data_IF_946886817025
#
_entry.id   IF_946886817025
#
_cell.length_a   1.000
_cell.length_b   1.000
_cell.length_c   1.000
_cell.angle_alpha   90.00
_cell.angle_beta   90.00
_cell.angle_gamma   90.00
#
_symmetry.space_group_name_H-M   'P 1'
#
loop_
_entity.id
_entity.type
_entity.pdbx_description
1 polymer ?
#
# COMPACT_ATOMS: atom_id res chain seq x y z
N UNK A 1 -2.83 17.98 -31.28
CA UNK A 1 -2.99 17.88 -32.60
C UNK A 1 -5.20 16.92 -32.22
N UNK A 2 -5.93 17.64 -32.52
CA UNK A 2 -7.35 17.22 -31.95
C UNK A 2 -7.34 15.90 -32.98
N UNK A 3 -7.46 14.80 -32.37
CA UNK A 3 -8.19 13.72 -33.03
C UNK A 3 -10.11 14.37 -33.00
N UNK A 4 -10.66 14.60 -34.23
CA UNK A 4 -11.19 14.93 -34.67
C UNK A 4 -12.28 13.33 -34.59
N UNK A 5 -12.93 12.75 -33.90
CA UNK A 5 -13.85 12.19 -34.15
C UNK A 5 -14.99 12.29 -34.97
N UNK A 6 -15.50 11.35 -35.84
CA UNK A 6 -16.37 11.96 -37.08
C UNK A 6 -17.23 10.77 -36.72
N UNK A 7 -18.04 10.23 -36.11
CA UNK A 7 -19.33 8.95 -35.67
C UNK A 7 -20.22 9.54 -36.55
N UNK A 8 -20.71 10.74 -37.07
CA UNK A 8 -21.87 11.44 -37.36
C UNK A 8 -22.88 11.79 -36.03
N UNK A 9 -22.40 11.09 -34.84
CA UNK A 9 -22.99 12.00 -33.49
C UNK A 9 -22.60 12.80 -32.88
N UNK A 10 -22.73 14.11 -32.97
CA UNK A 10 -21.78 15.04 -31.93
C UNK A 10 -21.64 14.89 -30.57
N UNK A 11 -22.51 14.04 -29.96
CA UNK A 11 -22.34 14.12 -28.54
C UNK A 11 -21.60 12.48 -28.44
N UNK A 12 -21.48 12.01 -29.29
CA UNK A 12 -20.21 10.75 -29.14
C UNK A 12 -18.98 11.13 -29.31
N UNK A 13 -18.95 11.70 -30.07
CA UNK A 13 -17.86 12.67 -30.91
C UNK A 13 -16.78 13.59 -29.17
N UNK A 14 -18.22 14.03 -28.76
CA UNK A 14 -17.45 14.75 -27.44
C UNK A 14 -17.29 14.09 -26.44
N UNK A 15 -17.80 12.78 -26.08
CA UNK A 15 -17.48 11.73 -25.28
C UNK A 15 -16.33 11.18 -24.98
N UNK A 16 -15.62 10.50 -27.05
CA UNK A 16 -14.26 9.93 -27.06
C UNK A 16 -13.24 10.98 -26.80
N UNK A 17 -14.15 12.25 -26.98
CA UNK A 17 -12.89 13.31 -27.17
C UNK A 17 -12.48 13.60 -25.63
N UNK A 18 -13.45 13.88 -24.43
CA UNK A 18 -13.19 13.38 -23.11
C UNK A 18 -12.55 12.65 -22.78
N UNK A 19 -12.81 10.89 -23.42
CA UNK A 19 -12.27 9.67 -22.66
C UNK A 19 -10.47 9.89 -23.30
N UNK A 20 -9.98 10.14 -24.11
CA UNK A 20 -8.86 10.60 -24.64
C UNK A 20 -7.87 11.80 -23.60
N UNK A 21 -8.84 13.11 -23.33
CA UNK A 21 -8.15 13.74 -22.70
C UNK A 21 -7.61 13.44 -21.25
N UNK A 22 -8.64 12.44 -20.61
CA UNK A 22 -8.44 12.03 -19.61
C UNK A 22 -7.49 10.88 -19.54
N UNK A 23 -7.60 9.64 -20.70
CA UNK A 23 -6.63 8.83 -20.96
C UNK A 23 -5.37 9.55 -20.75
N UNK A 24 -4.82 10.75 -21.98
CA UNK A 24 -3.47 11.16 -22.01
C UNK A 24 -3.19 12.33 -20.72
N UNK A 25 -4.07 12.95 -20.10
CA UNK A 25 -3.77 13.85 -19.03
C UNK A 25 -3.27 13.43 -17.83
N UNK A 26 -4.36 12.72 -17.18
CA UNK A 26 -4.03 12.26 -15.66
C UNK A 26 -3.06 11.33 -15.42
N UNK A 27 -2.77 10.37 -16.22
CA UNK A 27 -1.01 10.30 -15.96
C UNK A 27 0.03 10.72 -15.63
N UNK A 28 0.20 11.62 -17.34
CA UNK A 28 1.19 12.88 -17.24
C UNK A 28 0.74 13.28 -15.76
N UNK A 29 -0.18 14.62 -15.57
CA UNK A 29 -0.23 15.07 -14.75
C UNK A 29 0.31 14.97 -13.12
N UNK A 30 -0.15 13.12 -13.01
CA UNK A 30 -0.21 12.28 -12.04
C UNK A 30 1.54 12.32 -11.44
N UNK A 31 2.42 11.86 -12.67
CA UNK A 31 3.76 11.86 -12.69
C UNK A 31 4.35 13.08 -12.23
N UNK A 32 3.83 14.55 -12.54
CA UNK A 32 4.70 15.63 -12.60
C UNK A 32 3.98 16.07 -10.71
N UNK A 33 2.91 15.71 -10.88
CA UNK A 33 2.71 15.54 -9.08
C UNK A 33 3.15 15.24 -8.32
N UNK A 34 3.64 13.79 -8.58
CA UNK A 34 3.96 13.10 -7.36
C UNK A 34 6.31 13.63 -7.57
N UNK A 35 6.05 13.72 -8.48
CA UNK A 35 7.91 14.66 -9.04
C UNK A 35 7.70 15.39 -8.29
N UNK A 36 6.61 16.56 -8.35
CA UNK A 36 6.47 18.11 -7.55
C UNK A 36 6.80 17.62 -6.41
N UNK A 37 5.72 16.91 -5.99
CA UNK A 37 5.55 16.76 -3.82
C UNK A 37 6.64 16.05 -3.41
N UNK A 38 7.64 15.11 -4.25
CA UNK A 38 9.28 15.03 -3.05
C UNK A 38 9.80 15.95 -3.23
N UNK A 39 10.29 17.02 -4.06
CA UNK A 39 10.63 18.31 -4.16
C UNK A 39 9.61 19.14 -2.50
N UNK A 40 9.00 19.24 -2.40
CA UNK A 40 7.45 19.88 -1.45
C UNK A 40 8.15 19.50 -0.25
N UNK A 41 7.84 17.88 -0.41
CA UNK A 41 8.61 17.43 1.11
C UNK A 41 9.91 17.16 1.49
N UNK A 42 10.76 17.76 0.75
CA UNK A 42 12.11 17.91 0.83
C UNK A 42 12.40 18.99 1.80
N UNK A 43 11.51 20.40 1.55
CA UNK A 43 11.72 21.41 1.42
C UNK A 43 10.95 21.85 3.00
N UNK A 44 9.88 21.36 2.77
CA UNK A 44 8.97 22.14 3.56
C UNK A 44 8.26 20.94 4.58
N UNK A 45 8.73 20.15 4.53
CA UNK A 45 8.25 19.10 5.69
C UNK A 45 9.14 19.20 6.88
N UNK A 46 8.54 19.71 7.95
CA UNK A 46 9.27 19.43 9.26
C UNK A 46 10.44 18.33 9.72
N UNK A 47 9.09 17.51 9.72
CA UNK A 47 9.05 15.98 10.30
C UNK A 47 10.39 15.34 9.54
N UNK A 48 10.96 15.18 8.42
CA UNK A 48 12.05 14.77 7.64
C UNK A 48 13.15 14.99 8.06
N UNK A 49 13.69 16.18 8.85
CA UNK A 49 14.67 16.37 9.70
C UNK A 49 14.82 16.31 10.94
N UNK A 50 13.72 15.69 11.39
CA UNK A 50 13.44 15.20 12.50
C UNK A 50 15.21 14.30 13.81
N UNK A 51 15.48 15.74 14.51
CA UNK A 51 16.75 15.11 15.36
C UNK A 51 15.77 13.63 16.46
N UNK A 52 16.83 13.01 16.30
CA UNK A 52 16.52 12.07 17.21
C UNK A 52 16.68 12.21 18.62
N UNK A 53 15.62 11.67 19.33
CA UNK A 53 16.44 11.93 21.14
C UNK A 53 16.62 10.66 21.68
N UNK A 54 17.41 10.54 22.75
CA UNK A 54 18.12 9.66 23.30
C UNK A 54 16.75 9.23 24.28
N UNK A 55 16.01 8.59 24.43
CA UNK A 55 14.99 8.05 25.38
C UNK A 55 15.16 7.13 26.31
N UNK A 56 15.72 7.44 27.54
CA UNK A 56 15.86 6.83 28.73
C UNK A 56 14.51 5.23 28.99
N UNK A 57 15.11 4.43 29.74
CA UNK A 57 14.56 3.28 29.19
C UNK A 57 13.42 3.29 30.66
N UNK A 58 13.32 4.13 31.33
CA UNK A 58 12.57 4.21 32.29
C UNK A 58 11.08 4.80 32.12
N UNK A 59 11.37 5.67 30.84
CA UNK A 59 10.37 6.17 30.25
C UNK A 59 9.93 5.62 29.25
N UNK A 60 10.35 4.25 28.48
CA UNK A 60 10.11 3.98 27.02
C UNK A 60 8.42 3.66 27.30
N UNK A 61 7.82 4.13 26.28
CA UNK A 61 6.04 3.75 26.44
C UNK A 61 6.35 2.29 26.32
N UNK A 62 5.51 1.38 26.80
CA UNK A 62 5.02 0.16 26.26
C UNK A 62 4.43 -0.06 24.89
N UNK A 63 5.23 -0.85 23.96
CA UNK A 63 4.71 -1.03 22.95
C UNK A 63 3.99 -2.66 22.95
N UNK A 64 3.31 -2.80 22.23
CA UNK A 64 2.67 -4.48 21.96
C UNK A 64 2.84 -4.56 20.23
N UNK A 65 3.64 -5.64 19.92
CA UNK A 65 3.69 -6.02 18.40
C UNK A 65 2.87 -6.92 18.29
N UNK A 66 1.96 -6.50 17.74
CA UNK A 66 0.79 -7.36 17.24
C UNK A 66 1.11 -8.23 15.63
N UNK A 67 1.06 -9.46 15.69
CA UNK A 67 1.18 -10.15 14.48
C UNK A 67 0.30 -11.44 14.28
N UNK A 68 -1.00 -10.58 13.48
CA UNK A 68 -1.81 -11.69 13.02
C UNK A 68 -1.37 -12.68 12.20
N UNK A 69 -1.66 -14.17 13.07
CA UNK A 69 -1.18 -15.25 11.29
C UNK A 69 -2.24 -16.14 11.10
N UNK A 70 -2.04 -16.43 10.51
CA UNK A 70 -3.15 -17.87 9.75
C UNK A 70 -2.42 -19.25 8.86
N UNK A 71 -1.93 -20.00 9.00
CA UNK A 71 -1.20 -21.14 8.27
C UNK A 71 -0.01 -20.20 8.14
N UNK A 72 0.97 -20.05 8.79
CA UNK A 72 2.12 -18.86 8.59
C UNK A 72 3.14 -19.97 9.01
N UNK A 73 3.12 -21.27 8.89
CA UNK A 73 4.64 -22.20 9.52
C UNK A 73 5.58 -22.19 8.75
N UNK A 74 5.37 -21.74 7.79
CA UNK A 74 6.59 -21.33 6.85
C UNK A 74 7.36 -20.33 7.49
N UNK A 75 7.25 -19.19 8.15
CA UNK A 75 8.12 -18.05 8.48
C UNK A 75 7.48 -17.35 9.90
N UNK A 76 6.65 -17.44 10.62
CA UNK A 76 6.41 -17.43 11.82
C UNK A 76 7.62 -17.45 12.96
N UNK A 77 7.97 -18.92 12.76
CA UNK A 77 9.22 -19.21 13.50
C UNK A 77 10.76 -18.23 13.79
N UNK A 78 10.70 -17.68 12.19
CA UNK A 78 11.97 -16.89 12.03
C UNK A 78 11.60 -15.45 12.51
N UNK A 79 10.61 -14.81 11.81
CA UNK A 79 9.68 -13.87 11.93
C UNK A 79 9.41 -13.57 13.94
N UNK A 80 9.55 -14.76 14.62
CA UNK A 80 9.51 -14.21 15.87
C UNK A 80 10.73 -14.23 16.61
N UNK A 81 11.37 -15.23 16.54
CA UNK A 81 13.06 -15.08 16.75
C UNK A 81 13.40 -13.94 16.38
N UNK A 82 13.21 -13.40 15.16
CA UNK A 82 13.99 -11.66 14.86
C UNK A 82 12.95 -11.04 15.84
N UNK A 83 11.92 -10.61 15.63
CA UNK A 83 11.30 -9.80 17.00
C UNK A 83 11.48 -9.61 18.69
N UNK A 84 12.39 -11.03 18.76
CA UNK A 84 12.53 -11.36 20.32
C UNK A 84 13.87 -11.25 20.54
N UNK A 85 15.00 -10.76 19.53
CA UNK A 85 16.35 -11.09 19.71
C UNK A 85 17.19 -9.56 18.76
N UNK A 86 16.23 -9.03 18.25
CA UNK A 86 17.02 -8.29 17.23
C UNK A 86 16.85 -6.77 17.23
N UNK A 87 15.64 -6.21 18.41
CA UNK A 87 15.42 -5.19 18.53
C UNK A 87 15.79 -4.49 19.63
N UNK A 88 16.20 -2.73 19.54
CA UNK A 88 16.91 -2.66 20.60
C UNK A 88 15.60 -1.22 20.97
N UNK A 89 14.58 -2.07 21.68
CA UNK A 89 14.03 -1.44 22.48
C UNK A 89 13.81 -2.53 23.64
N UNK A 90 13.37 -1.79 24.99
CA UNK A 90 13.30 -2.81 26.11
C UNK A 90 11.85 -3.33 26.50
N UNK A 91 11.21 -1.77 26.32
CA UNK A 91 9.50 -1.83 26.66
C UNK A 91 8.46 -2.40 26.01
N UNK A 92 8.49 -3.45 25.43
CA UNK A 92 7.95 -4.04 24.25
C UNK A 92 7.21 -5.65 24.56
N UNK A 93 5.98 -6.00 23.90
CA UNK A 93 6.16 -7.34 24.18
C UNK A 93 5.24 -7.76 22.37
N UNK A 94 5.60 -9.13 22.18
CA UNK A 94 4.57 -9.77 20.72
C UNK A 94 3.66 -10.54 21.52
N UNK A 95 2.54 -9.82 20.38
CA UNK A 95 1.19 -10.80 20.63
C UNK A 95 0.73 -10.90 19.24
N UNK A 96 1.07 -12.57 18.78
CA UNK A 96 0.43 -13.52 18.28
C UNK A 96 -1.11 -13.30 18.18
N UNK A 97 -1.82 -13.20 17.15
CA UNK A 97 -3.29 -13.87 17.18
C UNK A 97 -3.08 -14.87 15.86
N UNK A 98 -3.50 -16.26 16.55
CA UNK A 98 -3.65 -17.24 15.59
C UNK A 98 -5.39 -17.08 15.36
N UNK A 99 -5.67 -16.96 14.18
CA UNK A 99 -7.08 -16.99 13.41
C UNK A 99 -7.44 -18.56 12.85
N UNK A 100 -7.22 -19.16 13.37
CA UNK A 100 -7.59 -20.81 13.48
C UNK A 100 -7.04 -21.17 12.18
N UNK A 101 -5.43 -21.24 12.84
CA UNK A 101 -4.95 -22.06 11.87
C UNK A 101 -4.91 -23.85 11.49
N UNK A 102 -4.80 -24.73 10.92
CA UNK A 102 -4.74 -25.96 10.90
C UNK A 102 -3.41 -26.46 10.23
N UNK A 103 -2.38 -25.70 10.19
CA UNK A 103 -1.23 -26.36 9.99
C UNK A 103 -0.31 -26.17 11.34
N UNK A 104 0.64 -26.08 10.98
CA UNK A 104 2.17 -26.67 12.09
C UNK A 104 2.13 -25.23 12.97
N UNK A 105 1.50 -23.93 12.35
CA UNK A 105 1.79 -22.31 13.31
C UNK A 105 1.32 -22.82 14.63
N UNK A 106 0.18 -23.56 14.99
CA UNK A 106 -0.04 -23.78 16.67
C UNK A 106 0.83 -24.23 17.65
N UNK A 107 1.58 -25.46 17.28
CA UNK A 107 2.40 -26.05 17.37
C UNK A 107 3.79 -25.42 17.77
N UNK A 108 4.27 -24.40 16.51
CA UNK A 108 5.66 -23.77 16.71
C UNK A 108 5.18 -22.33 17.40
N UNK A 109 4.10 -21.69 17.36
CA UNK A 109 3.77 -20.92 18.90
C UNK A 109 3.88 -21.49 20.00
N UNK A 110 3.44 -22.97 20.30
CA UNK A 110 3.75 -23.14 21.75
C UNK A 110 4.94 -23.52 22.46
N UNK A 111 5.77 -23.83 21.23
CA UNK A 111 7.27 -23.77 21.80
C UNK A 111 7.71 -22.63 21.57
N UNK A 112 7.68 -21.92 21.48
CA UNK A 112 8.10 -20.66 21.21
C UNK A 112 7.89 -19.55 22.64
N UNK A 113 6.48 -20.25 22.92
CA UNK A 113 5.93 -19.33 23.84
C UNK A 113 6.66 -19.61 25.24
N UNK A 114 7.41 -20.77 25.51
CA UNK A 114 8.34 -21.46 26.37
C UNK A 114 9.75 -21.00 26.41
N UNK A 115 10.20 -20.31 25.11
CA UNK A 115 11.54 -19.52 25.30
C UNK A 115 11.66 -18.09 25.31
N UNK A 116 10.27 -17.53 25.27
CA UNK A 116 10.27 -16.20 24.90
C UNK A 116 8.93 -16.08 26.42
N UNK A 117 9.42 -14.95 27.20
CA UNK A 117 8.68 -14.43 28.29
C UNK A 117 7.57 -13.37 27.66
N UNK A 118 8.06 -12.71 27.28
CA UNK A 118 7.23 -11.53 26.37
C UNK A 118 6.72 -12.00 25.05
N UNK A 119 6.81 -13.25 24.50
CA UNK A 119 5.35 -13.46 23.76
C UNK A 119 4.68 -13.46 24.40
N UNK A 120 3.17 -13.67 23.67
CA UNK A 120 1.58 -14.28 23.85
C UNK A 120 1.02 -14.69 23.01
N UNK A 121 0.07 -15.35 22.64
CA UNK A 121 -1.09 -15.63 22.30
C UNK A 121 -2.33 -15.71 22.24
N UNK A 122 -2.60 -15.51 21.37
CA UNK A 122 -4.57 -15.44 21.18
C UNK A 122 -4.84 -16.30 20.22
N UNK A 123 -5.72 -17.34 20.92
CA UNK A 123 -6.48 -18.54 19.62
C UNK A 123 -7.87 -17.94 19.18
N UNK A 124 -7.99 -17.75 18.09
CA UNK A 124 -9.63 -17.91 17.25
C UNK A 124 -9.54 -19.06 17.18
N UNK A 125 -10.74 -19.85 17.17
CA UNK A 125 -11.34 -20.99 17.20
C UNK A 125 -11.82 -21.48 15.61
N UNK A 126 -12.37 -20.19 14.89
CA UNK A 126 -12.56 -20.03 13.54
C UNK A 126 -12.07 -18.86 13.21
N UNK A 127 -11.09 -18.87 11.80
CA UNK A 127 -11.22 -18.42 10.88
C UNK A 127 -12.00 -16.75 10.71
N UNK A 128 -11.97 -15.81 11.10
CA UNK A 128 -12.47 -15.01 10.78
C UNK A 128 -11.99 -13.56 10.07
N UNK A 129 -10.21 -13.42 9.63
CA UNK A 129 -9.94 -13.06 9.24
C UNK A 129 -8.90 -11.69 9.76
N UNK A 130 -8.00 -10.84 9.06
CA UNK A 130 -7.15 -10.62 9.57
C UNK A 130 -7.63 -8.77 10.43
N UNK A 131 -8.36 -8.46 10.13
CA UNK A 131 -9.55 -7.14 11.31
C UNK A 131 -10.06 -7.52 12.21
N UNK A 132 -10.33 -8.91 12.30
CA UNK A 132 -10.88 -9.81 13.90
C UNK A 132 -10.00 -9.69 14.69
N UNK A 133 -8.55 -10.05 14.15
CA UNK A 133 -7.62 -11.10 15.01
C UNK A 133 -6.94 -9.77 15.80
N UNK A 134 -6.60 -8.74 14.28
CA UNK A 134 -6.01 -7.40 15.01
C UNK A 134 -7.27 -6.63 16.43
N UNK A 135 -8.60 -6.70 16.14
CA UNK A 135 -9.73 -6.12 17.09
C UNK A 135 -9.14 -6.95 18.43
N UNK A 136 -9.43 -7.99 18.29
CA UNK A 136 -8.98 -9.13 19.50
C UNK A 136 -7.35 -8.87 20.58
N UNK A 137 -6.61 -8.72 19.60
CA UNK A 137 -5.43 -8.43 19.60
C UNK A 137 -5.42 -7.14 20.68
N UNK A 138 -6.10 -5.83 19.79
CA UNK A 138 -6.43 -4.50 20.65
C UNK A 138 -6.54 -4.60 22.11
N UNK A 139 -7.72 -5.31 21.93
CA UNK A 139 -8.04 -5.94 23.16
C UNK A 139 -7.25 -6.34 24.73
N UNK A 140 -6.46 -6.91 23.75
CA UNK A 140 -5.27 -7.95 25.01
C UNK A 140 -4.14 -7.05 24.96
N UNK A 141 -3.72 -5.90 24.46
CA UNK A 141 -2.55 -5.30 24.14
C UNK A 141 -2.42 -4.66 25.35
N UNK A 142 -1.05 -4.80 25.83
CA UNK A 142 -0.66 -3.83 27.13
C UNK A 142 0.05 -2.75 26.91
N UNK A 143 0.36 -2.71 25.81
CA UNK A 143 0.88 -1.33 24.79
C UNK A 143 -0.10 -0.38 25.16
N UNK A 144 0.31 0.93 25.00
CA UNK A 144 -0.34 2.52 24.57
C UNK A 144 -0.12 2.46 23.20
N UNK A 145 1.00 2.28 22.46
CA UNK A 145 1.20 2.14 21.00
C UNK A 145 1.13 0.93 20.85
N UNK A 146 0.82 0.36 19.59
CA UNK A 146 0.51 -1.18 18.96
C UNK A 146 0.93 -0.82 17.90
N UNK A 147 2.07 -1.76 17.28
CA UNK A 147 2.70 -1.71 16.10
C UNK A 147 2.04 -2.99 14.94
N UNK A 148 1.48 -2.62 13.92
CA UNK A 148 1.18 -3.51 13.23
C UNK A 148 2.33 -4.37 12.50
N UNK A 149 2.21 -5.85 12.74
CA UNK A 149 3.41 -6.45 12.03
C UNK A 149 2.93 -7.83 11.33
N UNK A 150 3.22 -8.32 9.80
CA UNK A 150 2.82 -9.20 9.09
C UNK A 150 3.81 -10.25 9.57
N UNK A 151 2.98 -11.61 9.66
CA UNK A 151 4.19 -12.93 9.94
C UNK A 151 5.61 -12.99 9.47
N UNK A 152 5.13 -12.33 7.87
CA UNK A 152 6.87 -12.53 6.88
C UNK A 152 7.71 -11.01 7.05
N UNK A 153 7.20 -9.94 7.81
CA UNK A 153 7.60 -8.80 7.87
C UNK A 153 8.94 -8.88 9.36
N UNK A 154 9.82 -7.91 8.89
CA UNK A 154 10.94 -7.56 10.04
C UNK A 154 11.30 -6.09 9.89
N UNK A 155 10.92 -5.52 11.07
CA UNK A 155 11.91 -4.10 11.25
C UNK A 155 12.83 -4.14 11.09
N UNK A 156 13.77 -3.00 10.67
CA UNK A 156 15.37 -2.60 11.16
C UNK A 156 15.62 -2.56 12.72
N UNK A 157 16.82 -3.13 13.55
CA UNK A 157 17.13 -2.69 14.94
C UNK A 157 15.98 -1.83 15.87
N UNK A 158 16.46 -0.59 15.67
CA UNK A 158 16.32 0.68 16.11
C UNK A 158 14.69 1.33 15.42
N UNK A 159 13.96 0.14 15.04
CA UNK A 159 12.56 0.74 14.10
C UNK A 159 11.60 0.89 15.38
N UNK A 160 11.70 0.48 16.41
CA UNK A 160 10.59 0.92 17.83
C UNK A 160 10.94 1.93 18.34
N UNK A 161 12.16 2.80 18.33
CA UNK A 161 12.73 3.58 19.33
C UNK A 161 12.22 4.91 18.05
N UNK A 162 12.74 4.32 17.09
CA UNK A 162 12.32 5.71 15.81
C UNK A 162 11.12 6.03 15.68
N UNK A 163 9.83 4.98 15.99
CA UNK A 163 8.83 5.19 15.84
C UNK A 163 8.19 6.62 17.44
N UNK A 164 8.73 5.75 18.47
CA UNK A 164 8.33 6.34 19.63
C UNK A 164 9.00 7.75 19.57
N UNK A 165 10.31 7.93 19.20
CA UNK A 165 10.61 9.66 18.85
C UNK A 165 9.32 10.59 18.42
N UNK A 166 8.44 9.76 17.25
CA UNK A 166 7.58 11.00 16.69
C UNK A 166 6.36 11.14 17.49
N UNK A 167 6.00 10.23 18.15
CA UNK A 167 4.89 10.15 19.53
C UNK A 167 4.96 10.93 20.62
N UNK A 168 6.07 10.99 21.11
CA UNK A 168 6.32 11.69 22.43
C UNK A 168 6.81 13.07 22.33
N UNK A 169 6.62 14.06 21.36
CA UNK A 169 6.49 15.25 20.94
C UNK A 169 5.23 15.87 21.18
N UNK A 170 5.60 17.16 21.71
CA UNK A 170 4.18 17.92 22.27
C UNK A 170 3.48 17.96 21.58
N UNK A 171 3.78 18.37 19.76
CA UNK A 171 3.24 18.45 19.06
C UNK A 171 2.50 17.26 18.17
N UNK A 172 2.58 16.41 18.54
CA UNK A 172 2.01 14.92 18.64
C UNK A 172 0.94 14.24 18.97
N UNK A 173 0.33 14.61 20.10
CA UNK A 173 -0.88 14.08 20.98
C UNK A 173 -1.84 13.72 19.71
N UNK A 174 -1.81 14.56 19.08
CA UNK A 174 -3.50 14.04 17.67
C UNK A 174 -3.06 12.99 16.71
N UNK A 175 -1.67 12.43 16.59
CA UNK A 175 -1.23 11.50 15.78
C UNK A 175 -1.43 10.40 15.94
N UNK A 176 -2.31 9.43 15.39
CA UNK A 176 -3.26 8.28 15.52
C UNK A 176 -2.74 7.21 15.01
N UNK A 177 -1.41 7.55 13.57
CA UNK A 177 -0.94 6.05 13.29
C UNK A 177 0.37 6.66 12.71
N UNK A 178 1.33 6.25 12.46
CA UNK A 178 2.67 6.01 11.85
C UNK A 178 2.96 4.98 10.92
N UNK A 179 3.22 5.13 9.00
CA UNK A 179 3.08 3.81 8.99
C UNK A 179 4.49 4.28 8.25
N UNK A 180 5.37 3.40 8.27
CA UNK A 180 6.95 3.38 7.79
C UNK A 180 7.39 3.00 6.52
N UNK A 181 8.52 3.40 5.96
CA UNK A 181 8.93 2.58 4.72
C UNK A 181 9.28 1.52 4.36
N UNK A 182 9.02 0.62 3.61
CA UNK A 182 9.43 -0.93 3.17
C UNK A 182 10.32 -0.79 1.88
N UNK A 183 10.79 -2.03 2.46
CA UNK A 183 12.11 -2.98 1.28
C UNK A 183 11.61 -4.08 1.40
N UNK A 184 12.13 -4.43 -0.12
CA UNK A 184 11.48 -5.97 -0.58
C UNK A 184 12.89 -7.11 0.27
N UNK A 185 12.35 -8.01 0.21
CA UNK A 185 13.41 -9.11 0.96
C UNK A 185 13.67 -10.00 0.17
N UNK A 186 12.54 -10.44 -0.69
CA UNK A 186 13.52 -11.63 -1.65
C UNK A 186 13.29 -11.39 -2.84
N UNK A 187 14.40 -10.66 -3.79
CA UNK A 187 14.78 -10.07 -5.05
C UNK A 187 14.94 -10.86 -6.09
N UNK A 188 14.86 -12.32 -5.79
CA UNK A 188 14.89 -13.40 -6.93
C UNK A 188 14.68 -13.24 -8.06
N UNK A 189 13.28 -13.26 -8.20
CA UNK A 189 13.09 -12.86 -9.86
C UNK A 189 12.82 -11.66 -9.99
N UNK A 190 12.32 -11.47 -11.30
CA UNK A 190 11.87 -10.30 -12.21
C UNK A 190 11.02 -9.53 -11.62
N UNK A 191 9.80 -10.59 -11.54
CA UNK A 191 8.55 -9.46 -10.67
C UNK A 191 9.06 -8.68 -8.98
N UNK A 192 10.09 -9.73 -8.51
CA UNK A 192 10.06 -9.49 -6.96
C UNK A 192 11.20 -8.17 -7.15
N UNK A 193 12.39 -8.55 -7.90
CA UNK A 193 13.23 -6.94 -8.76
C UNK A 193 12.44 -5.53 -8.87
N UNK A 194 11.15 -6.12 -9.66
CA UNK A 194 10.23 -4.99 -10.52
C UNK A 194 9.40 -4.18 -8.97
N UNK A 195 8.98 -5.02 -8.29
CA UNK A 195 8.44 -4.60 -7.02
C UNK A 195 9.37 -3.73 -5.71
N UNK A 196 10.67 -3.82 -5.69
CA UNK A 196 11.61 -3.25 -5.54
C UNK A 196 11.34 -1.41 -5.57
N UNK A 197 11.12 -1.58 -7.30
CA UNK A 197 11.01 -0.02 -8.10
C UNK A 197 9.52 0.35 -7.72
N UNK A 198 8.82 -0.21 -7.63
CA UNK A 198 7.18 -0.03 -7.01
C UNK A 198 7.32 0.63 -5.56
N UNK A 199 7.47 -0.10 -4.69
CA UNK A 199 7.88 0.36 -3.40
C UNK A 199 8.39 1.42 -3.00
N UNK A 200 9.26 1.66 -4.00
CA UNK A 200 9.94 3.31 -3.59
C UNK A 200 8.93 4.10 -4.24
N UNK A 201 8.18 3.90 -5.35
CA UNK A 201 7.14 5.00 -6.00
C UNK A 201 6.27 4.90 -4.90
N UNK A 202 5.24 3.80 -4.88
CA UNK A 202 4.28 4.10 -4.25
C UNK A 202 4.17 4.04 -2.26
N UNK A 203 5.22 3.57 -1.63
CA UNK A 203 5.08 3.72 -0.43
C UNK A 203 6.24 4.76 -0.23
N UNK A 204 6.89 4.70 -1.08
CA UNK A 204 8.25 6.28 -1.32
C UNK A 204 7.89 7.41 -1.15
N UNK A 205 7.33 7.93 -2.51
CA UNK A 205 7.37 8.77 -3.47
C UNK A 205 5.64 9.49 -2.98
N UNK A 206 4.40 8.89 -2.75
CA UNK A 206 3.36 8.65 -2.79
C UNK A 206 3.27 9.31 -1.39
N UNK A 207 3.75 8.28 -0.74
CA UNK A 207 3.10 8.84 0.79
C UNK A 207 4.16 10.19 1.45
N UNK A 208 5.01 9.91 0.57
CA UNK A 208 5.92 11.34 1.16
C UNK A 208 5.38 12.84 0.36
N UNK A 209 4.55 13.07 -0.15
CA UNK A 209 3.95 13.62 -1.24
C UNK A 209 2.28 14.08 -0.61
N UNK A 210 1.73 12.68 -0.05
CA UNK A 210 0.36 12.78 0.39
C UNK A 210 0.57 13.45 1.43
N UNK A 211 2.07 13.45 2.32
CA UNK A 211 1.75 14.11 3.91
C UNK A 211 2.17 15.72 3.80
N UNK A 212 3.23 15.66 2.73
CA UNK A 212 4.03 17.33 3.05
C UNK A 212 2.98 17.97 1.81
N UNK A 213 2.68 17.79 0.92
CA UNK A 213 1.28 18.69 0.23
C UNK A 213 -0.56 18.28 0.58
N UNK A 214 -0.56 17.53 0.98
CA UNK A 214 -1.87 17.23 1.43
C UNK A 214 -2.77 16.83 3.26
N UNK A 215 -1.33 17.15 3.87
CA UNK A 215 -0.97 17.13 5.03
C UNK A 215 -1.86 15.41 5.64
N UNK A 216 -2.34 14.30 4.64
CA UNK A 216 -2.96 13.08 5.43
C UNK A 216 -2.55 12.04 4.47
N UNK A 217 -2.48 10.75 4.50
CA UNK A 217 -2.03 9.45 4.04
C UNK A 217 -3.41 8.79 3.85
N UNK A 218 -3.50 8.36 2.18
CA UNK A 218 -4.76 7.82 1.84
C UNK A 218 -4.40 6.12 2.14
N UNK A 219 -3.44 5.38 2.43
CA UNK A 219 -3.39 4.29 2.90
C UNK A 219 -2.51 4.03 4.11
N UNK A 220 -2.40 3.09 5.22
CA UNK A 220 -1.35 2.95 5.76
C UNK A 220 -0.95 1.52 5.57
N UNK A 221 0.14 1.22 5.66
CA UNK A 221 0.35 -0.44 5.54
C UNK A 221 0.16 -0.97 6.51
N UNK A 222 -0.64 -2.10 6.20
CA UNK A 222 -0.74 -3.49 7.24
C UNK A 222 0.36 -3.97 7.98
N UNK A 223 1.29 -3.80 7.75
CA UNK A 223 2.79 -4.55 7.97
C UNK A 223 3.56 -3.80 8.53
N UNK A 224 3.26 -2.55 8.87
CA UNK A 224 4.31 -1.91 9.38
C UNK A 224 3.81 -0.17 9.89
N UNK A 225 2.77 -0.17 10.38
CA UNK A 225 1.96 0.72 11.04
C UNK A 225 2.13 0.65 12.24
N UNK A 226 2.62 1.52 13.47
CA UNK A 226 2.64 1.89 14.69
C UNK A 226 1.07 3.06 14.95
N UNK A 227 0.17 2.48 15.91
CA UNK A 227 -1.25 3.00 16.35
C UNK A 227 -0.98 3.40 17.73
N UNK A 228 -1.57 4.94 17.96
CA UNK A 228 -1.76 5.34 19.27
C UNK A 228 -3.15 4.49 19.69
N UNK A 229 -2.73 3.38 20.31
CA UNK A 229 -4.62 2.71 21.24
C UNK A 229 -5.25 3.58 21.13
N UNK A 230 -5.52 4.70 21.93
CA UNK A 230 -6.93 5.74 22.01
C UNK A 230 -7.18 6.11 20.86
N UNK A 231 -6.52 5.92 19.40
CA UNK A 231 -6.98 6.55 18.72
C UNK A 231 -7.83 5.31 17.74
N UNK A 232 -7.29 4.03 17.74
CA UNK A 232 -8.06 2.84 17.39
C UNK A 232 -9.02 2.84 18.38
N UNK A 233 -9.26 2.80 19.80
CA UNK A 233 -10.09 2.81 20.20
C UNK A 233 -11.54 4.02 19.63
N UNK A 234 -10.77 5.06 19.42
CA UNK A 234 -12.01 6.43 19.55
C UNK A 234 -12.67 6.00 18.23
N UNK A 235 -12.17 5.03 16.89
CA UNK A 235 -12.65 5.14 15.66
C UNK A 235 -13.53 3.52 15.57
N UNK A 236 -13.45 3.07 16.39
CA UNK A 236 -14.36 1.55 16.50
C UNK A 236 -13.49 0.71 16.02
N UNK A 237 -12.03 0.77 16.22
CA UNK A 237 -11.35 -0.32 15.45
C UNK A 237 -11.17 -0.40 14.19
N UNK A 238 -10.58 -1.78 13.87
CA UNK A 238 -10.70 -1.84 12.32
C UNK A 238 -12.01 -2.63 12.04
N UNK A 239 -12.16 -2.29 10.47
CA UNK A 239 -14.12 -2.71 9.72
C UNK A 239 -13.26 -4.28 9.64
N UNK A 240 -14.07 -5.26 10.03
CA UNK A 240 -14.04 -6.43 9.58
C UNK A 240 -14.64 -6.85 7.80
N UNK A 241 -15.23 -6.29 7.64
CA UNK A 241 -16.65 -6.78 6.37
C UNK A 241 -15.65 -5.69 5.49
N UNK A 242 -14.37 -5.54 5.37
CA UNK A 242 -13.30 -4.58 4.20
C UNK A 242 -12.29 -5.65 3.54
N UNK A 243 -12.40 -5.34 2.34
CA UNK A 243 -10.91 -6.24 1.77
C UNK A 243 -9.69 -5.53 2.12
N UNK A 244 -9.39 -4.38 3.11
CA UNK A 244 -8.27 -3.64 3.14
C UNK A 244 -8.95 -3.26 4.34
N UNK A 245 -7.93 -3.60 5.86
CA UNK A 245 -8.44 -2.87 7.09
C UNK A 245 -7.31 -1.64 7.06
N UNK A 246 -6.49 -1.70 7.03
CA UNK A 246 -5.33 -0.64 6.54
C UNK A 246 -5.57 0.44 5.69
N UNK A 247 -6.51 0.86 4.77
CA UNK A 247 -7.36 1.71 3.59
C UNK A 247 -7.95 2.17 5.20
N UNK A 248 -8.86 1.21 5.00
CA UNK A 248 -10.19 1.79 5.50
C UNK A 248 -10.31 2.80 7.72
N UNK A 249 -9.28 2.04 8.04
CA UNK A 249 -9.15 2.74 9.11
C UNK A 249 -8.32 4.02 8.92
N UNK A 250 -7.42 4.05 7.95
CA UNK A 250 -6.91 5.77 7.57
C UNK A 250 -7.63 6.49 6.99
N UNK A 251 -9.20 6.30 6.75
CA UNK A 251 -9.96 7.16 6.30
C UNK A 251 -10.64 7.27 7.54
N UNK A 252 -11.08 6.57 8.28
CA UNK A 252 -11.53 6.40 9.92
C UNK A 252 -11.00 7.74 10.98
N UNK A 253 -9.94 7.32 10.64
CA UNK A 253 -8.97 8.21 11.41
C UNK A 253 -8.76 9.68 10.93
N UNK A 254 -8.95 10.28 9.74
CA UNK A 254 -8.91 11.50 9.10
C UNK A 254 -10.54 12.18 9.17
N UNK A 255 -11.25 11.16 9.12
CA UNK A 255 -12.56 11.68 9.54
C UNK A 255 -13.10 12.16 11.31
N UNK A 256 -12.06 11.52 11.86
CA UNK A 256 -11.96 11.67 13.59
C UNK A 256 -11.41 13.26 13.48
N UNK A 257 -10.64 13.48 12.84
CA UNK A 257 -9.80 14.83 12.71
C UNK A 257 -8.25 14.41 13.88
N UNK A 258 -8.05 12.98 13.35
CA UNK A 258 -6.81 12.27 13.47
C UNK A 258 -5.58 12.77 12.50
N UNK A 259 -4.99 13.10 13.23
CA UNK A 259 -3.05 13.17 12.02
C UNK A 259 -2.64 11.94 11.66
N UNK A 260 -1.83 11.44 11.00
CA UNK A 260 -1.57 10.69 10.57
C UNK A 260 0.23 10.85 9.60
N UNK A 261 1.34 10.18 10.02
CA UNK A 261 2.75 10.87 9.60
C UNK A 261 3.06 8.82 8.81
N UNK A 262 3.87 9.55 7.42
CA UNK A 262 4.52 8.66 7.21
C UNK A 262 6.40 8.99 7.41
N UNK A 263 6.93 7.47 8.22
CA UNK A 263 8.13 7.62 8.64
C UNK A 263 9.17 7.31 7.52
N UNK A 264 9.84 7.89 6.76
CA UNK A 264 10.32 7.37 5.90
C UNK A 264 11.97 7.38 6.06
N UNK A 265 12.68 7.25 7.55
CA UNK A 265 13.22 6.64 8.07
C UNK A 265 13.29 5.39 8.95
N UNK A 266 11.91 5.09 9.12
CA UNK A 266 12.02 3.97 9.81
C UNK A 266 11.63 2.72 8.54
N UNK A 267 12.55 1.86 8.57
CA UNK A 267 12.75 0.62 7.42
C UNK A 267 12.18 -0.79 7.90
N UNK A 268 11.20 -1.37 7.42
CA UNK A 268 10.47 -2.62 7.08
C UNK A 268 11.03 -3.30 5.79
N UNK A 269 11.56 -4.81 6.17
CA UNK A 269 11.70 -5.53 4.80
C UNK A 269 10.44 -6.61 5.03
N UNK A 270 9.80 -6.80 3.83
CA UNK A 270 8.63 -7.95 3.38
C UNK A 270 9.50 -8.53 2.20
N UNK A 271 8.67 -9.84 2.73
CA UNK A 271 8.25 -10.66 1.20
C UNK A 271 7.13 -10.18 0.38
N UNK A 272 7.81 -9.94 -1.11
CA UNK A 272 6.52 -10.21 -2.66
C UNK A 272 6.10 -11.02 -2.99
N UNK A 273 4.84 -11.19 -3.52
CA UNK A 273 5.14 -11.89 -5.09
C UNK A 273 6.21 -12.18 -5.64
N UNK A 274 6.15 -13.37 -6.12
CA UNK A 274 7.49 -13.98 -7.14
C UNK A 274 6.88 -14.24 -8.43
N UNK A 275 5.55 -14.33 -8.60
CA UNK A 275 4.97 -14.41 -9.62
C UNK A 275 3.89 -13.74 -9.85
N UNK A 276 3.88 -13.43 -11.34
CA UNK A 276 2.42 -12.37 -11.79
C UNK A 276 0.95 -13.09 -11.44
N UNK A 277 0.63 -14.25 -11.34
CA UNK A 277 -0.23 -14.54 -10.77
C UNK A 277 -0.77 -14.51 -9.43
N UNK A 278 0.33 -14.36 -8.67
CA UNK A 278 0.23 -14.08 -7.24
C UNK A 278 0.39 -12.49 -7.10
N UNK A 279 0.61 -11.61 -7.76
CA UNK A 279 1.03 -9.79 -8.02
C UNK A 279 -0.56 -10.06 -8.47
N UNK A 280 -1.11 -9.96 -9.50
CA UNK A 280 -2.49 -10.26 -9.76
C UNK A 280 -3.56 -10.47 -8.59
N UNK A 281 -3.43 -11.63 -7.78
CA UNK A 281 -4.25 -12.05 -6.65
C UNK A 281 -4.07 -10.56 -5.40
N UNK A 282 -2.89 -10.17 -5.12
CA UNK A 282 -2.60 -9.46 -4.64
C UNK A 282 -3.36 -7.55 -4.61
N UNK A 283 -3.14 -7.32 -5.73
CA UNK A 283 -3.42 -6.47 -7.05
C UNK A 283 -4.98 -6.30 -6.80
N UNK A 284 -5.58 -7.28 -7.56
CA UNK A 284 -7.04 -7.47 -7.26
C UNK A 284 -7.51 -6.95 -5.62
N UNK A 285 -7.02 -7.58 -4.75
CA UNK A 285 -7.46 -7.44 -2.98
C UNK A 285 -7.10 -5.94 -2.81
N UNK A 286 -6.21 -5.35 -3.32
CA UNK A 286 -6.04 -3.96 -3.11
C UNK A 286 -6.79 -2.96 -3.70
N UNK A 287 -7.11 -3.18 -5.09
CA UNK A 287 -8.10 -2.30 -5.97
C UNK A 287 -9.66 -2.59 -5.31
N UNK A 288 -10.24 -3.68 -5.00
CA UNK A 288 -11.35 -4.11 -4.28
C UNK A 288 -11.04 -3.47 -2.78
N UNK A 289 -10.42 -3.64 -2.13
CA UNK A 289 -10.43 -2.68 -0.76
C UNK A 289 -10.40 -0.69 -0.86
N UNK A 290 -9.61 -0.53 -1.95
CA UNK A 290 -9.61 1.16 -2.29
C UNK A 290 -11.07 1.74 -3.08
N UNK A 291 -11.41 1.03 -3.98
CA UNK A 291 -12.97 1.20 -4.32
C UNK A 291 -14.05 0.97 -3.17
N UNK A 292 -13.90 0.13 -1.79
CA UNK A 292 -14.80 -0.28 -1.17
C UNK A 292 -14.80 1.00 -0.02
N UNK A 293 -13.45 1.74 -0.19
CA UNK A 293 -13.11 2.83 0.52
C UNK A 293 -13.98 4.44 -0.01
N UNK A 294 -13.88 4.36 -1.29
CA UNK A 294 -14.21 5.17 -2.24
C UNK A 294 -15.81 5.14 -2.07
N UNK A 295 -16.21 3.94 -2.31
CA UNK A 295 -17.88 4.10 -2.43
C UNK A 295 -18.64 4.21 -1.36
N UNK A 296 -17.97 3.60 0.59
CA UNK A 296 -18.19 4.23 1.41
C UNK A 296 -17.96 5.74 1.56
N UNK A 297 -17.38 6.77 1.20
CA UNK A 297 -16.80 7.72 1.56
C UNK A 297 -17.12 8.63 0.62
N UNK A 298 -17.88 8.91 -0.19
CA UNK A 298 -18.22 9.46 -1.40
C UNK A 298 -19.30 10.38 -1.41
N UNK A 299 -20.38 10.26 -0.52
CA UNK A 299 -21.46 10.99 -0.10
C UNK A 299 -20.64 12.14 0.78
N UNK A 300 -19.60 11.76 1.72
CA UNK A 300 -18.85 12.84 3.13
C UNK A 300 -17.88 12.94 2.03
N UNK A 301 -17.67 13.18 1.34
CA UNK A 301 -16.41 13.95 0.86
C UNK A 301 -17.13 14.72 -0.33
N UNK A 302 -17.92 14.73 -1.50
CA UNK A 302 -18.56 15.34 -2.16
C UNK A 302 -19.30 16.14 -1.62
N UNK A 303 -19.86 15.99 -0.38
CA UNK A 303 -20.99 16.98 0.17
C UNK A 303 -20.20 18.15 1.04
N UNK A 304 -19.09 17.75 1.91
CA UNK A 304 -18.22 18.35 2.75
C UNK A 304 -16.74 18.98 1.81
N UNK A 305 -16.37 19.20 0.50
CA UNK A 305 -15.13 18.98 0.08
C UNK A 305 -14.33 20.08 0.77
N UNK A 306 -14.74 21.32 1.46
CA UNK A 306 -14.04 22.12 1.97
C UNK A 306 -13.52 21.95 3.34
N UNK A 307 -13.86 21.12 3.75
CA UNK A 307 -13.72 20.26 5.69
C UNK A 307 -12.29 20.16 5.69
N UNK A 308 -12.01 19.38 5.04
CA UNK A 308 -10.26 18.88 4.53
C UNK A 308 -9.72 18.76 2.83
N UNK A 309 -9.36 20.06 2.42
CA UNK A 309 -9.01 20.00 0.89
C UNK A 309 -8.13 18.74 0.66
N UNK A 310 -6.93 18.62 1.73
CA UNK A 310 -6.01 17.36 1.38
C UNK A 310 -6.67 16.07 1.17
N UNK A 311 -8.11 15.96 1.54
CA UNK A 311 -8.67 14.50 2.03
C UNK A 311 -9.27 15.08 0.43
N UNK A 312 -9.98 15.82 0.13
CA UNK A 312 -10.64 15.95 -1.32
C UNK A 312 -9.99 15.46 -2.17
N UNK A 313 -8.70 16.12 -1.92
CA UNK A 313 -7.45 16.15 -3.15
C UNK A 313 -7.61 14.45 -3.92
N UNK A 314 -6.73 14.27 -2.54
CA UNK A 314 -6.57 12.59 -2.83
C UNK A 314 -7.96 12.02 -3.35
N UNK A 315 -9.01 12.61 -2.51
CA UNK A 315 -10.26 11.07 -2.93
C UNK A 315 -10.78 11.59 -4.72
N UNK A 316 -10.42 13.07 -4.85
CA UNK A 316 -10.39 13.77 -6.82
C UNK A 316 -9.72 11.99 -7.20
N UNK A 317 -8.10 12.17 -6.69
CA UNK A 317 -7.23 11.83 -7.36
C UNK A 317 -7.73 10.19 -7.82
N UNK A 318 -7.91 9.21 -7.09
CA UNK A 318 -8.72 8.46 -6.45
C UNK A 318 -9.86 8.17 -7.64
N UNK A 319 -10.65 8.93 -7.52
CA UNK A 319 -12.26 8.82 -8.34
C UNK A 319 -11.68 8.94 -9.90
N UNK A 320 -10.30 10.04 -10.23
CA UNK A 320 -9.89 9.91 -11.39
C UNK A 320 -9.23 8.64 -11.68
N UNK A 321 -8.42 7.81 -11.29
CA UNK A 321 -7.64 6.71 -11.67
C UNK A 321 -8.89 5.44 -11.27
N UNK A 322 -10.16 5.21 -10.94
CA UNK A 322 -11.10 4.84 -11.19
C UNK A 322 -11.76 5.16 -12.66
N UNK A 323 -11.81 6.13 -13.33
CA UNK A 323 -12.62 6.65 -14.57
C UNK A 323 -11.45 6.60 -15.30
N UNK A 324 -10.36 6.43 -15.10
CA UNK A 324 -9.15 6.10 -16.22
C UNK A 324 -8.77 4.99 -16.26
N UNK A 325 -9.26 4.30 -15.52
CA UNK A 325 -9.22 2.48 -15.44
C UNK A 325 -10.38 2.10 -16.59
N UNK A 326 -11.75 2.54 -15.94
CA UNK A 326 -13.02 2.24 -17.11
C UNK A 326 -12.84 2.43 -18.54
N UNK A 327 -12.09 3.93 -19.17
CA UNK A 327 -11.65 4.37 -19.61
C UNK A 327 -10.38 3.56 -20.90
N UNK A 328 -9.60 3.37 -20.41
CA UNK A 328 -8.50 2.53 -20.91
C UNK A 328 -9.16 1.10 -21.18
N UNK A 329 -9.95 0.80 -20.55
CA UNK A 329 -10.60 -0.78 -21.14
C UNK A 329 -11.48 -0.66 -22.32
N UNK A 330 -12.29 0.51 -21.99
CA UNK A 330 -13.23 0.72 -22.87
C UNK A 330 -12.57 1.09 -24.26
N UNK A 331 -11.12 2.38 -24.44
CA UNK A 331 -10.68 2.51 -25.54
C UNK A 331 -9.41 1.03 -26.00
N UNK A 332 -9.35 0.45 -25.13
CA UNK A 332 -8.70 -0.87 -25.44
C UNK A 332 -9.81 -1.75 -26.63
N UNK A 333 -11.11 -1.88 -25.72
CA UNK A 333 -11.91 -2.92 -26.46
C UNK A 333 -12.00 -2.03 -27.79
N UNK A 334 -12.50 -0.92 -28.38
CA UNK A 334 -12.55 -0.18 -29.63
C UNK A 334 -11.57 -0.28 -30.33
N UNK A 335 -10.33 0.04 -29.46
CA UNK A 335 -9.26 -0.25 -30.58
C UNK A 335 -9.04 -1.82 -30.86
N UNK A 336 -9.32 -2.54 -30.44
CA UNK A 336 -9.51 -3.89 -30.73
C UNK A 336 -10.45 -4.61 -32.36
N UNK A 337 -11.88 -3.85 -31.75
CA UNK A 337 -13.11 -3.54 -32.84
C UNK A 337 -12.37 -2.67 -33.82
N UNK A 338 -11.75 -1.75 -34.04
CA UNK A 338 -11.29 -1.24 -35.08
C UNK A 338 -10.36 -1.91 -35.62
N UNK A 339 -9.25 -2.29 -35.34
CA UNK A 339 -8.48 -3.71 -35.72
C UNK A 339 -8.86 -4.72 -36.64
N UNK A 340 -9.56 -4.90 -36.09
CA UNK A 340 -10.25 -6.42 -36.78
C UNK A 340 -11.52 -5.50 -37.97
N UNK A 341 -12.12 -4.75 -37.45
CA UNK A 341 -12.75 -3.68 -38.90
C UNK A 341 -11.93 -3.41 -40.26
N UNK A 342 -11.12 -3.06 -39.72
CA UNK A 342 -9.68 -2.10 -40.70
C UNK A 342 -9.38 -3.40 -41.71
N UNK A 343 -9.02 -4.31 -40.77
CA UNK A 343 -8.34 -5.20 -41.34
C UNK A 343 -9.22 -6.73 -42.43
N UNK A 344 -10.46 -6.68 -41.76
CA UNK A 344 -11.50 -7.15 -42.60
C UNK A 344 -12.33 -6.06 -44.04
N UNK A 345 -11.76 -5.00 -44.05
CA UNK A 345 -12.31 -3.64 -45.07
C UNK A 345 -10.58 -3.67 -46.21
N UNK A 346 -9.63 -4.14 -45.46
CA UNK A 346 -8.19 -3.95 -46.20
C UNK A 346 -7.66 -2.56 -45.93
N UNK A 347 -8.61 -1.75 -45.34
CA UNK A 347 -8.08 -0.22 -44.92
C UNK A 347 -6.89 -0.64 -43.59
N UNK A 348 -5.56 -0.78 -44.77
CA UNK A 348 -4.14 -0.87 -44.02
C UNK A 348 -3.80 0.74 -42.90
N UNK A 349 -3.88 1.66 -44.57
CA UNK A 349 -3.78 3.14 -43.70
C UNK A 349 -4.29 3.38 -41.89
N UNK A 350 -5.70 3.10 -42.31
CA UNK A 350 -6.06 3.62 -40.83
C UNK A 350 -5.16 2.39 -39.87
N UNK A 351 -4.85 1.26 -39.86
CA UNK A 351 -4.50 0.47 -38.96
C UNK A 351 -3.11 1.05 -38.92
N UNK A 352 -2.50 1.40 -39.48
CA UNK A 352 -1.02 1.99 -38.85
C UNK A 352 -1.04 3.18 -38.05
N UNK A 353 -2.02 4.58 -38.72
CA UNK A 353 -2.15 5.35 -37.99
C UNK A 353 -2.72 5.50 -36.40
N UNK A 354 -3.68 3.73 -36.14
CA UNK A 354 -4.17 3.81 -34.88
C UNK A 354 -2.48 3.38 -34.11
N UNK A 355 -1.65 2.41 -34.59
CA UNK A 355 -0.41 1.99 -34.03
C UNK A 355 0.18 3.69 -33.80
N UNK A 356 0.59 3.69 -34.92
CA UNK A 356 1.08 5.21 -34.61
C UNK A 356 0.87 5.94 -33.33
N UNK A 357 -0.26 6.12 -33.39
CA UNK A 357 -1.12 7.09 -32.08
C UNK A 357 -0.95 6.55 -30.96
N UNK A 358 -1.22 5.29 -31.00
CA UNK A 358 -0.63 4.52 -29.79
C UNK A 358 0.45 4.16 -28.93
N UNK A 359 1.38 4.28 -30.07
CA UNK A 359 3.00 4.28 -29.77
C UNK A 359 2.84 5.40 -29.39
N UNK A 360 2.68 6.48 -30.05
CA UNK A 360 3.56 7.96 -29.60
C UNK A 360 2.48 8.19 -27.92
N UNK A 361 1.16 7.54 -27.95
CA UNK A 361 0.93 7.65 -26.16
C UNK A 361 1.56 6.88 -25.33
N UNK A 362 1.81 5.68 -25.78
CA UNK A 362 2.90 4.75 -24.58
C UNK A 362 4.55 5.23 -24.36
N UNK A 363 4.67 6.04 -25.43
CA UNK A 363 6.17 6.82 -25.12
C UNK A 363 6.18 8.42 -24.34
N UNK A 364 4.80 8.93 -24.80
CA UNK A 364 4.16 9.87 -23.54
C UNK A 364 4.61 9.42 -22.19
N UNK A 365 3.57 9.00 -21.81
CA UNK A 365 3.39 7.73 -20.86
C UNK A 365 4.60 7.40 -20.13
N UNK A 366 5.30 6.56 -21.03
CA UNK A 366 6.88 5.90 -20.72
C UNK A 366 7.61 6.89 -20.10
N UNK A 367 7.96 7.91 -20.77
CA UNK A 367 8.32 9.51 -20.15
C UNK A 367 8.03 9.84 -18.77
N UNK A 368 7.12 10.39 -18.40
CA UNK A 368 6.53 10.56 -17.00
C UNK A 368 6.33 9.55 -16.21
N UNK A 369 6.69 8.58 -16.20
CA UNK A 369 6.79 6.88 -15.44
C UNK A 369 8.04 6.92 -15.63
N UNK A 370 8.93 6.68 -16.12
CA UNK A 370 10.30 6.73 -16.01
C UNK A 370 11.07 8.11 -15.08
N UNK A 371 10.56 9.26 -15.31
CA UNK A 371 11.17 10.37 -14.25
C UNK A 371 10.43 10.41 -13.08
N UNK A 372 9.00 9.72 -12.78
CA UNK A 372 8.42 9.45 -11.47
C UNK A 372 9.61 8.66 -10.89
N UNK A 373 9.99 7.18 -11.20
CA UNK A 373 10.75 5.96 -10.90
C UNK A 373 11.64 6.46 -10.78
N UNK A 374 12.64 6.77 -11.42
CA UNK A 374 14.06 7.35 -11.25
C UNK A 374 14.23 8.31 -10.50
N UNK A 375 13.17 9.48 -10.01
CA UNK A 375 13.43 10.20 -8.93
C UNK A 375 12.66 9.56 -7.97
N UNK A 376 11.54 8.82 -7.54
CA UNK A 376 11.65 7.54 -6.22
C UNK A 376 12.60 7.56 -6.01
N UNK A 377 13.73 6.15 -6.73
CA UNK A 377 14.70 5.71 -6.48
C UNK A 377 16.09 6.68 -6.04
N UNK A 378 16.21 7.90 -6.18
CA UNK A 378 16.60 9.33 -6.09
C UNK A 378 15.95 9.52 -4.49
N UNK A 379 15.16 9.50 -4.34
CA UNK A 379 14.66 9.90 -3.11
C UNK A 379 14.91 9.37 -1.73
N UNK A 380 14.87 8.12 -1.95
CA UNK A 380 15.12 6.65 -1.14
C UNK A 380 16.85 7.23 -0.50
N UNK A 381 16.83 7.18 1.16
CA UNK A 381 17.69 7.95 1.34
C UNK A 381 19.17 7.08 1.28
N UNK A 382 19.30 5.65 0.73
CA UNK A 382 20.30 5.08 0.39
C UNK A 382 20.71 4.42 -0.75
N UNK A 383 20.43 5.14 -1.92
CA UNK A 383 20.57 5.36 -2.94
C UNK A 383 20.69 3.77 -4.03
N UNK A 384 20.98 2.69 -2.85
CA UNK A 384 21.07 1.26 -3.11
C UNK A 384 20.10 -0.13 -4.03
N UNK A 385 18.55 1.25 -4.11
CA UNK A 385 17.98 0.52 -4.89
C UNK A 385 18.00 1.10 -6.15
N UNK A 386 19.04 2.26 -6.88
CA UNK A 386 19.35 2.63 -8.03
C UNK A 386 19.18 1.56 -9.23
N UNK A 387 20.17 0.41 -8.80
CA UNK A 387 20.70 -0.89 -9.21
C UNK A 387 19.21 -1.44 -9.92
N UNK A 388 18.10 -1.38 -9.20
CA UNK A 388 17.16 -1.78 -9.68
C UNK A 388 15.82 -1.20 -10.76
N UNK A 389 16.77 0.22 -10.86
CA UNK A 389 16.04 1.47 -12.24
C UNK A 389 16.09 0.16 -13.79
N UNK A 390 16.60 -0.37 -13.94
CA UNK A 390 16.76 -1.46 -15.17
C UNK A 390 15.35 -2.25 -15.13
N UNK A 391 15.09 -2.22 -14.28
CA UNK A 391 13.30 -3.15 -14.35
C UNK A 391 11.99 -1.95 -14.15
N UNK A 392 12.55 -0.76 -14.39
CA UNK A 392 11.37 -0.10 -14.45
C UNK A 392 10.64 -0.50 -15.56
N UNK A 393 11.28 -0.81 -16.57
CA UNK A 393 10.20 -0.88 -18.20
C UNK A 393 9.30 -2.06 -17.95
N UNK A 394 9.67 -3.00 -17.35
CA UNK A 394 9.08 -4.21 -16.99
C UNK A 394 7.72 -3.86 -15.82
N UNK A 395 8.27 -2.88 -14.73
CA UNK A 395 6.93 -2.36 -13.89
C UNK A 395 6.07 -1.85 -14.81
N UNK A 396 6.42 -0.73 -15.54
CA UNK A 396 5.18 -0.05 -16.00
C UNK A 396 4.13 -0.54 -17.04
N UNK A 397 4.76 -1.54 -17.97
CA UNK A 397 4.17 -1.94 -18.63
C UNK A 397 3.16 -3.51 -18.01
N UNK A 398 3.29 -3.86 -17.63
CA UNK A 398 2.81 -4.92 -16.61
C UNK A 398 2.12 -4.47 -15.44
N UNK A 399 2.61 -3.59 -14.38
CA UNK A 399 1.64 -3.29 -13.46
C UNK A 399 0.55 -2.05 -13.54
N UNK A 400 0.95 -1.67 -14.46
CA UNK A 400 -0.20 -0.30 -14.88
C UNK A 400 -1.67 -1.30 -15.67
N UNK A 401 -0.82 -1.95 -16.28
CA UNK A 401 -2.24 -3.12 -16.72
C UNK A 401 -3.11 -3.61 -15.50
N UNK A 402 -2.29 -4.41 -14.52
CA UNK A 402 -2.91 -5.08 -13.80
C UNK A 402 -3.11 -4.25 -12.96
N UNK A 403 -3.26 -2.98 -12.91
CA UNK A 403 -4.26 -2.17 -12.04
C UNK A 403 -5.28 -1.44 -12.71
N UNK A 404 -5.75 -1.34 -13.67
CA UNK A 404 -6.96 -1.07 -14.64
C UNK A 404 -7.56 -2.25 -14.67
N UNK A 405 -6.74 -3.44 -14.69
CA UNK A 405 -7.81 -4.92 -14.60
C UNK A 405 -8.06 -5.07 -13.78
N UNK A 406 -8.01 -5.12 -12.63
CA UNK A 406 -7.96 -5.19 -11.11
C UNK A 406 -9.20 -4.06 -10.85
N UNK A 407 -9.21 -2.58 -10.46
CA UNK A 407 -9.62 -1.88 -10.66
C UNK A 407 -11.27 -2.40 -11.24
N UNK A 408 -11.32 -2.65 -12.45
CA UNK A 408 -12.69 -2.89 -13.24
C UNK A 408 -13.41 -4.25 -12.91
N UNK A 409 -12.61 -5.22 -12.66
CA UNK A 409 -12.81 -6.68 -12.55
C UNK A 409 -13.38 -6.61 -10.99
N UNK A 410 -13.32 -5.30 -10.16
CA UNK A 410 -13.06 -5.92 -9.05
C UNK A 410 -14.48 -4.60 -8.32
N UNK A 411 -14.48 -3.91 -9.14
CA UNK A 411 -15.75 -2.76 -8.84
C UNK A 411 -17.28 -3.13 -8.46
N UNK A 412 -17.82 -4.49 -9.45
CA UNK A 412 -19.13 -4.73 -9.00
C UNK A 412 -19.08 -5.67 -7.47
N UNK A 413 -17.74 -6.37 -7.50
CA UNK A 413 -17.49 -6.83 -5.67
C UNK A 413 -17.41 -5.68 -4.98
N UNK A 414 -17.03 -5.18 -5.23
CA UNK A 414 -16.25 -3.86 -3.56
C UNK A 414 -18.13 -3.02 -3.74
N UNK A 415 -19.28 -2.91 -4.93
CA UNK A 415 -20.66 -2.63 -4.39
C UNK A 415 -21.22 -3.74 -3.61
N UNK A 416 -21.00 -5.05 -3.94
CA UNK A 416 -21.47 -6.22 -3.34
C UNK A 416 -21.36 -5.83 -1.53
N UNK A 417 -19.75 -6.21 -1.53
CA UNK A 417 -19.84 -6.11 -0.38
C UNK A 417 -20.13 -4.89 0.68
N UNK A 418 -20.13 -3.85 -0.14
CA UNK A 418 -21.03 -2.51 0.69
C UNK A 418 -22.40 -2.50 0.87
N UNK A 419 -23.25 -3.12 0.02
CA UNK A 419 -24.34 -3.39 -0.11
C UNK A 419 -24.82 -4.54 0.77
N UNK A 420 -23.76 -5.56 1.59
CA UNK A 420 -24.35 -6.51 2.30
C UNK A 420 -23.75 -7.35 2.14
N UNK A 421 -23.91 -7.91 0.38
CA UNK A 421 -23.70 -9.12 -0.55
C UNK A 421 -22.35 -9.73 -0.41
N UNK A 422 -21.54 -9.50 0.32
CA UNK A 422 -20.05 -10.45 0.31
C UNK A 422 -19.20 -10.35 1.43
N UNK A 423 -18.44 -11.18 2.24
CA UNK A 423 -17.40 -11.07 2.57
C UNK A 423 -16.02 -9.88 2.33
N UNK A 424 -15.96 -9.77 3.39
CA UNK A 424 -14.52 -8.76 3.70
C UNK A 424 -13.10 -9.61 3.66
N UNK A 425 -13.39 -10.70 3.95
CA UNK A 425 -12.48 -12.10 4.67
C UNK A 425 -11.41 -11.96 3.67
N UNK A 426 -9.85 -12.09 4.42
CA UNK A 426 -8.52 -11.66 3.71
C UNK A 426 -8.56 -13.27 3.81
N UNK A 427 -8.03 -13.73 2.39
CA UNK A 427 -7.30 -14.79 2.75
C UNK A 427 -5.73 -14.80 2.24
N UNK A 428 -4.52 -15.76 3.41
CA UNK A 428 -2.94 -15.55 3.18
C UNK A 428 -2.75 -15.71 1.61
N UNK A 429 -1.87 -15.42 1.27
CA UNK A 429 -1.31 -15.69 0.29
C UNK A 429 -0.28 -16.87 0.70
N UNK A 430 -0.81 -18.27 -0.98
CA UNK A 430 -0.01 -19.37 -0.50
C UNK A 430 1.90 -19.24 -0.36
N UNK A 431 2.55 -19.22 0.24
CA UNK A 431 3.85 -19.17 0.63
C UNK A 431 4.60 -20.36 -0.25
N UNK A 432 5.80 -20.02 -0.97
CA UNK A 432 6.33 -21.02 -1.56
C UNK A 432 7.63 -21.62 -0.63
N UNK A 433 7.90 -22.69 -0.20
CA UNK A 433 8.45 -23.43 0.91
C UNK A 433 9.85 -22.84 0.34
N UNK A 434 10.90 -22.03 0.95
CA UNK A 434 11.45 -21.53 1.08
C UNK A 434 13.04 -22.26 1.81
N UNK A 435 14.06 -22.20 1.25
CA UNK A 435 15.42 -22.62 2.12
C UNK A 435 15.17 -21.48 3.33
N UNK A 436 15.16 -21.77 3.61
CA UNK A 436 15.51 -20.95 5.02
C UNK A 436 16.52 -19.86 5.26
N UNK A 437 16.21 -18.69 4.42
CA UNK A 437 17.41 -17.75 4.66
C UNK A 437 17.23 -17.35 6.47
N UNK A 438 18.50 -17.54 6.96
CA UNK A 438 18.83 -17.54 8.34
C UNK A 438 18.61 -15.61 8.47
N UNK A 439 17.30 -15.28 9.28
CA UNK A 439 17.05 -13.65 9.25
C UNK A 439 18.04 -12.79 10.36
N UNK A 440 19.07 -13.62 10.62
CA UNK A 440 20.01 -13.44 11.65
C UNK A 440 21.24 -13.02 10.85
N UNK A 441 21.42 -13.32 9.17
CA UNK A 441 22.45 -13.21 8.86
C UNK A 441 21.93 -11.95 7.47
N UNK A 442 20.90 -11.13 7.88
CA UNK A 442 20.16 -10.33 7.10
C UNK A 442 21.10 -8.91 7.23
N UNK A 443 22.33 -8.51 6.52
CA UNK A 443 22.41 -6.80 6.67
C UNK A 443 22.04 -6.03 6.11
N UNK A 444 21.39 -4.74 7.32
CA UNK A 444 20.43 -3.72 7.04
C UNK A 444 21.17 -2.96 5.96
N UNK A 445 21.06 -2.63 5.07
CA UNK A 445 21.54 -1.39 3.86
C UNK A 445 21.67 -0.03 4.99
N UNK A 446 23.35 -0.12 5.45
CA UNK A 446 23.96 1.02 6.38
C UNK A 446 24.24 0.67 7.35
N UNK A 447 24.22 -0.68 8.14
CA UNK A 447 25.53 -0.97 9.32
C UNK A 447 26.58 -1.70 8.62
#
# INVERSE_FOLDING_TARGET
MVVNFDTGFPWLDTFLTVVLMILFTYPILGGFAWFIGVICNRFLFRYRQLEWIPIPEEIEPMITIMVPAHNEEIVIEDTIHYLMNNLNYSNYEVLVTDDGSTDQTPVILDRLMEQYPNLRVLRIEKKQGKAHAFNIGVGFAKGELILSNDADTVPEPDALWKYVNYFIRQDSINISAITANMDVQNRTTIVGKSQTVEFSSIVGIIKRTQQAVFGVIYAYSGANTMYRRAALMDVGLFRQNRATEDISIAWDHQFRGWLSLFASRVMFFMEVPETLKMLYRQRKRWAKGGTEVWLTNFKKVFLHPFENIGRTAMFVDQTLSIIWSFFFWLSSALFVFYLIYYGATGNYERIYHMFTMAFLFVCFEMIAGVMQLFTSLLADDNRSKLKYFRFAPFYMLFYWMINAITIVTTFIPAVKTILGYGSGAWVSPERTAKKTKNLNEFTFPGQ
#
